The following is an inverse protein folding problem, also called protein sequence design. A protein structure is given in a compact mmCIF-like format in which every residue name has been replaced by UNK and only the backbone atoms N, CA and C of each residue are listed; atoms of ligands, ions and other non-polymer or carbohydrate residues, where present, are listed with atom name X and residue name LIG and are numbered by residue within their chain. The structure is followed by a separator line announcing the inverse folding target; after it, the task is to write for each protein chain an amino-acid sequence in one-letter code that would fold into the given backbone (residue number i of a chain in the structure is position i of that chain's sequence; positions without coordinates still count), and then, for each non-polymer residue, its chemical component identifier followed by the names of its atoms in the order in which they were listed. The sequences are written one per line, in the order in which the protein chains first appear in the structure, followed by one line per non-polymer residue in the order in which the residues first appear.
data_IF_320658357121
#
_entry.id   IF_320658357121
#
_cell.length_a   1.000
_cell.length_b   1.000
_cell.length_c   1.000
_cell.angle_alpha   90.00
_cell.angle_beta   90.00
_cell.angle_gamma   90.00
#
_symmetry.space_group_name_H-M   'P 1'
#
loop_
_entity.id
_entity.type
_entity.pdbx_description
1 polymer ?
#
# COMPACT_ATOMS: atom_id res chain seq x y z
N UNK A 1 6.51 -4.07 18.55
CA UNK A 1 6.59 -3.39 17.23
C UNK A 1 5.24 -2.76 16.89
N UNK A 2 4.94 -2.66 15.62
CA UNK A 2 3.65 -2.04 15.21
C UNK A 2 2.74 -3.06 14.50
N UNK A 3 2.59 -4.23 15.05
CA UNK A 3 1.69 -5.24 14.47
C UNK A 3 0.24 -4.88 14.82
N UNK A 4 0.06 -3.78 15.50
CA UNK A 4 -1.31 -3.36 15.91
C UNK A 4 -1.53 -1.87 15.65
N UNK A 5 -0.66 -1.23 14.93
CA UNK A 5 -0.84 0.22 14.68
C UNK A 5 -0.29 0.54 13.30
N UNK A 6 -0.45 -0.37 12.38
CA UNK A 6 0.07 -0.14 11.02
C UNK A 6 -1.11 -0.08 10.06
N UNK A 7 -1.26 1.03 9.38
CA UNK A 7 -2.41 1.17 8.44
C UNK A 7 -1.99 1.94 7.18
N UNK A 8 -2.51 1.56 6.04
CA UNK A 8 -2.18 2.27 4.78
C UNK A 8 -3.48 2.74 4.12
N UNK A 9 -3.57 3.98 3.78
CA UNK A 9 -4.83 4.46 3.14
C UNK A 9 -4.51 5.55 2.13
N UNK A 10 -5.21 5.57 1.03
CA UNK A 10 -4.95 6.61 0.02
C UNK A 10 -6.14 6.72 -0.95
N UNK A 11 -6.05 7.69 -1.83
CA UNK A 11 -7.06 7.90 -2.88
C UNK A 11 -6.80 6.90 -4.01
N UNK A 12 -5.90 5.99 -3.80
CA UNK A 12 -5.56 4.97 -4.83
C UNK A 12 -5.89 3.59 -4.28
N UNK A 13 -6.10 2.62 -5.14
CA UNK A 13 -6.43 1.23 -4.68
C UNK A 13 -7.95 1.08 -4.54
N UNK A 14 -8.66 2.14 -4.68
CA UNK A 14 -10.15 2.04 -4.60
C UNK A 14 -10.62 1.27 -5.82
N UNK A 15 -9.77 1.19 -6.82
CA UNK A 15 -10.11 0.45 -8.06
C UNK A 15 -11.11 1.25 -8.91
N UNK A 16 -12.17 0.62 -9.31
CA UNK A 16 -13.19 1.30 -10.15
C UNK A 16 -12.63 1.66 -11.52
N UNK A 17 -11.58 2.43 -11.57
CA UNK A 17 -11.03 2.83 -12.90
C UNK A 17 -9.54 2.55 -12.99
N UNK A 18 -9.10 2.12 -14.15
CA UNK A 18 -7.65 1.84 -14.35
C UNK A 18 -6.93 3.12 -14.81
N UNK A 19 -7.65 4.07 -15.34
CA UNK A 19 -6.98 5.31 -15.82
C UNK A 19 -6.92 6.33 -14.70
N UNK A 20 -7.16 5.88 -13.51
CA UNK A 20 -7.04 6.79 -12.35
C UNK A 20 -5.68 6.50 -11.72
N UNK A 21 -5.03 7.51 -11.24
CA UNK A 21 -3.71 7.34 -10.62
C UNK A 21 -3.87 6.58 -9.32
N UNK A 22 -3.11 5.54 -9.11
CA UNK A 22 -3.28 4.78 -7.86
C UNK A 22 -2.14 5.10 -6.91
N UNK A 23 -2.43 5.77 -5.84
CA UNK A 23 -1.35 6.13 -4.88
C UNK A 23 -1.92 6.22 -3.46
N UNK A 24 -1.23 5.66 -2.52
CA UNK A 24 -1.69 5.70 -1.10
C UNK A 24 -0.50 5.91 -0.18
N UNK A 25 -0.73 6.38 1.01
CA UNK A 25 0.40 6.59 1.95
C UNK A 25 0.25 5.63 3.12
N UNK A 26 1.33 5.04 3.56
CA UNK A 26 1.23 4.07 4.68
C UNK A 26 1.76 4.72 5.95
N UNK A 27 1.14 4.45 7.05
CA UNK A 27 1.59 5.06 8.34
C UNK A 27 1.75 3.97 9.40
N UNK A 28 2.95 3.75 9.86
CA UNK A 28 3.17 2.71 10.90
C UNK A 28 3.37 3.36 12.26
N UNK A 29 2.97 2.70 13.32
CA UNK A 29 3.18 3.29 14.68
C UNK A 29 3.67 2.17 15.61
N UNK A 30 4.78 2.38 16.22
CA UNK A 30 5.34 1.36 17.14
C UNK A 30 5.10 1.82 18.57
N UNK A 31 5.59 1.06 19.52
CA UNK A 31 5.42 1.39 20.94
C UNK A 31 6.38 2.51 21.38
N UNK A 32 6.89 3.31 20.47
CA UNK A 32 7.81 4.39 20.90
C UNK A 32 7.20 5.75 20.54
N UNK A 33 5.95 5.77 20.15
CA UNK A 33 5.32 7.05 19.76
C UNK A 33 5.93 7.43 18.42
N UNK A 34 6.23 6.43 17.63
CA UNK A 34 6.87 6.66 16.33
C UNK A 34 6.44 5.56 15.35
N UNK A 35 6.98 5.55 14.17
CA UNK A 35 6.60 4.49 13.20
C UNK A 35 7.66 3.39 13.22
N UNK A 36 7.94 2.85 14.38
CA UNK A 36 8.95 1.78 14.51
C UNK A 36 10.32 2.34 14.16
N UNK A 37 10.86 3.18 15.00
CA UNK A 37 12.20 3.77 14.69
C UNK A 37 12.25 4.16 13.21
N UNK A 38 11.79 5.34 12.86
CA UNK A 38 11.80 5.75 11.44
C UNK A 38 13.14 5.38 10.80
N UNK A 39 13.15 5.16 9.51
CA UNK A 39 14.42 4.78 8.82
C UNK A 39 14.59 3.27 8.87
N UNK A 40 14.24 2.64 9.97
CA UNK A 40 14.40 1.16 10.06
C UNK A 40 13.03 0.53 10.33
N UNK A 41 12.02 0.92 9.60
CA UNK A 41 10.67 0.33 9.82
C UNK A 41 10.52 -0.89 8.93
N UNK A 42 10.24 -2.04 9.49
CA UNK A 42 10.07 -3.26 8.65
C UNK A 42 8.78 -3.10 7.85
N UNK A 43 8.71 -2.10 7.04
CA UNK A 43 7.49 -1.85 6.23
C UNK A 43 7.68 -2.39 4.82
N UNK A 44 6.96 -3.41 4.46
CA UNK A 44 7.08 -3.94 3.08
C UNK A 44 5.70 -3.84 2.44
N UNK A 45 5.57 -3.01 1.44
CA UNK A 45 4.26 -2.86 0.77
C UNK A 45 4.41 -3.27 -0.69
N UNK A 46 3.37 -3.77 -1.27
CA UNK A 46 3.47 -4.19 -2.69
C UNK A 46 2.09 -4.27 -3.32
N UNK A 47 1.93 -3.66 -4.45
CA UNK A 47 0.64 -3.71 -5.17
C UNK A 47 0.89 -4.32 -6.54
N UNK A 48 -0.12 -4.87 -7.13
CA UNK A 48 0.09 -5.42 -8.49
C UNK A 48 -1.24 -5.79 -9.13
N UNK A 49 -1.25 -5.81 -10.44
CA UNK A 49 -2.48 -6.15 -11.20
C UNK A 49 -2.06 -6.48 -12.64
N UNK A 50 -3.02 -6.57 -13.51
CA UNK A 50 -2.77 -6.88 -14.93
C UNK A 50 -2.24 -5.64 -15.66
N UNK A 51 -1.01 -5.27 -15.41
CA UNK A 51 -0.43 -4.07 -16.08
C UNK A 51 1.10 -4.17 -16.10
N UNK A 52 1.72 -3.19 -16.71
CA UNK A 52 3.19 -3.12 -16.82
C UNK A 52 3.80 -2.64 -15.50
N UNK A 53 3.41 -1.48 -15.05
CA UNK A 53 3.96 -0.94 -13.77
C UNK A 53 3.08 -1.42 -12.61
N UNK A 54 3.19 -2.68 -12.25
CA UNK A 54 2.32 -3.20 -11.15
C UNK A 54 3.00 -3.04 -9.77
N UNK A 55 4.24 -3.46 -9.66
CA UNK A 55 4.99 -3.37 -8.39
C UNK A 55 5.54 -1.94 -8.20
N UNK A 56 4.93 -1.14 -7.37
CA UNK A 56 5.43 0.24 -7.18
C UNK A 56 5.35 0.64 -5.72
N UNK A 57 6.42 0.54 -4.99
CA UNK A 57 6.36 0.96 -3.57
C UNK A 57 7.64 1.69 -3.17
N UNK A 58 7.51 2.78 -2.45
CA UNK A 58 8.70 3.57 -2.03
C UNK A 58 8.58 3.96 -0.55
N UNK A 59 9.70 4.20 0.09
CA UNK A 59 9.67 4.61 1.52
C UNK A 59 10.33 5.98 1.66
N UNK A 60 9.67 6.92 2.29
CA UNK A 60 10.27 8.28 2.43
C UNK A 60 11.14 8.37 3.69
N UNK A 61 10.91 7.52 4.66
CA UNK A 61 11.76 7.56 5.88
C UNK A 61 11.17 8.52 6.92
N UNK A 62 9.89 8.80 6.87
CA UNK A 62 9.27 9.71 7.87
C UNK A 62 8.16 8.97 8.60
N UNK A 63 8.24 7.67 8.66
CA UNK A 63 7.17 6.88 9.35
C UNK A 63 6.00 6.67 8.40
N UNK A 64 6.01 7.35 7.28
CA UNK A 64 4.91 7.19 6.30
C UNK A 64 5.52 6.82 4.94
N UNK A 65 5.05 5.75 4.33
CA UNK A 65 5.62 5.35 3.02
C UNK A 65 4.54 5.42 1.94
N UNK A 66 4.91 5.55 0.69
CA UNK A 66 3.86 5.66 -0.36
C UNK A 66 4.04 4.58 -1.41
N UNK A 67 2.96 4.19 -2.02
CA UNK A 67 3.02 3.15 -3.07
C UNK A 67 2.11 3.60 -4.23
N UNK A 68 2.47 3.34 -5.48
CA UNK A 68 1.58 3.83 -6.59
C UNK A 68 1.65 2.95 -7.84
N UNK A 69 0.54 2.54 -8.34
CA UNK A 69 0.53 1.76 -9.62
C UNK A 69 -0.53 2.39 -10.53
N UNK A 70 -0.43 2.23 -11.82
CA UNK A 70 -1.44 2.86 -12.72
C UNK A 70 -1.63 2.01 -14.00
N UNK A 71 -2.71 1.26 -14.04
CA UNK A 71 -3.06 0.40 -15.19
C UNK A 71 -3.71 1.21 -16.32
N UNK A 72 -3.90 0.60 -17.47
CA UNK A 72 -4.53 1.34 -18.62
C UNK A 72 -5.66 0.53 -19.27
N UNK A 73 -6.25 -0.41 -18.58
CA UNK A 73 -7.34 -1.21 -19.20
C UNK A 73 -8.29 -1.70 -18.09
N UNK A 74 -8.78 -2.90 -18.20
CA UNK A 74 -9.68 -3.45 -17.14
C UNK A 74 -8.84 -4.35 -16.26
N UNK A 75 -8.83 -4.12 -14.98
CA UNK A 75 -7.95 -4.95 -14.11
C UNK A 75 -8.37 -4.87 -12.64
N UNK A 76 -7.93 -5.81 -11.87
CA UNK A 76 -8.25 -5.82 -10.43
C UNK A 76 -6.94 -5.61 -9.68
N UNK A 77 -7.00 -5.12 -8.48
CA UNK A 77 -5.73 -4.85 -7.75
C UNK A 77 -5.61 -5.73 -6.54
N UNK A 78 -4.43 -6.19 -6.30
CA UNK A 78 -4.19 -7.00 -5.10
C UNK A 78 -3.15 -6.24 -4.29
N UNK A 79 -3.44 -6.01 -3.05
CA UNK A 79 -2.50 -5.20 -2.23
C UNK A 79 -1.69 -6.04 -1.25
N UNK A 80 -0.60 -5.50 -0.85
CA UNK A 80 0.28 -6.18 0.12
C UNK A 80 0.97 -5.09 0.95
N UNK A 81 0.67 -5.03 2.20
CA UNK A 81 1.27 -4.00 3.09
C UNK A 81 1.63 -4.70 4.38
N UNK A 82 2.88 -4.72 4.73
CA UNK A 82 3.28 -5.48 5.95
C UNK A 82 4.22 -4.67 6.85
N UNK A 83 4.00 -4.72 8.13
CA UNK A 83 4.89 -3.99 9.08
C UNK A 83 5.16 -4.83 10.32
N UNK A 84 6.00 -5.85 10.19
CA UNK A 84 6.34 -6.76 11.34
C UNK A 84 6.44 -8.19 10.80
N UNK A 85 5.82 -8.43 9.68
CA UNK A 85 5.84 -9.80 9.10
C UNK A 85 4.40 -10.21 8.76
N UNK A 86 3.44 -9.33 8.96
CA UNK A 86 2.04 -9.67 8.63
C UNK A 86 1.49 -8.56 7.75
N UNK A 87 0.29 -8.68 7.24
CA UNK A 87 -0.24 -7.61 6.36
C UNK A 87 -1.39 -6.89 7.06
N UNK A 88 -1.68 -5.68 6.65
CA UNK A 88 -2.80 -4.94 7.29
C UNK A 88 -4.12 -5.64 6.96
N UNK A 89 -5.21 -5.27 7.61
CA UNK A 89 -6.51 -5.96 7.34
C UNK A 89 -7.21 -5.38 6.11
N UNK A 90 -6.48 -4.80 5.20
CA UNK A 90 -7.11 -4.23 3.98
C UNK A 90 -6.14 -4.32 2.79
N UNK A 91 -5.08 -5.07 2.93
CA UNK A 91 -4.07 -5.17 1.83
C UNK A 91 -4.11 -6.50 1.09
N UNK A 92 -4.26 -7.60 1.79
CA UNK A 92 -4.33 -8.89 1.13
C UNK A 92 -5.69 -9.01 0.44
N UNK A 93 -6.38 -7.91 0.32
CA UNK A 93 -7.69 -7.92 -0.36
C UNK A 93 -7.48 -7.53 -1.81
N UNK A 94 -8.47 -7.67 -2.62
CA UNK A 94 -8.32 -7.32 -4.04
C UNK A 94 -9.37 -6.31 -4.47
N UNK A 95 -8.94 -5.23 -5.03
CA UNK A 95 -9.94 -4.22 -5.49
C UNK A 95 -10.14 -4.42 -7.00
N UNK A 96 -11.25 -4.03 -7.55
CA UNK A 96 -11.46 -4.30 -9.00
C UNK A 96 -11.71 -3.03 -9.83
N UNK A 97 -11.14 -3.02 -11.01
CA UNK A 97 -11.35 -1.89 -11.97
C UNK A 97 -11.92 -2.49 -13.25
N UNK A 98 -12.78 -1.75 -13.93
CA UNK A 98 -13.39 -2.29 -15.17
C UNK A 98 -12.58 -1.81 -16.38
N UNK A 99 -13.06 -2.08 -17.58
CA UNK A 99 -12.32 -1.70 -18.81
C UNK A 99 -12.30 -0.19 -18.96
N UNK A 100 -11.28 0.42 -18.42
CA UNK A 100 -11.14 1.89 -18.50
C UNK A 100 -11.34 2.35 -19.96
#
# INVERSE_FOLDING_TARGET
ADPEKSYAEGPGLDGGECFQPSKFKIHAVDPDGVHRTDGGDGFVVTIEGPAPVDPVMVDNGDGTYDVEFEPKEAGDYVINLTLDGDNVNGFPKTVTVKPA
#
